data_IF_883414809311
#
_entry.id   IF_883414809311
#
_cell.length_a   1.000
_cell.length_b   1.000
_cell.length_c   1.000
_cell.angle_alpha   90.00
_cell.angle_beta   90.00
_cell.angle_gamma   90.00
#
_symmetry.space_group_name_H-M   'P 1'
#
loop_
_entity.id
_entity.type
_entity.pdbx_description
1 polymer ?
#
# COMPACT_ATOMS: atom_id res chain seq x y z
N UNK A 8 -24.82 15.29 18.56
CA UNK A 8 -23.36 15.44 18.57
C UNK A 8 -22.68 14.95 17.26
N UNK A 9 -21.35 15.14 17.10
CA UNK A 9 -20.67 14.70 15.88
C UNK A 9 -20.43 13.19 15.88
N UNK A 10 -20.01 12.68 14.71
CA UNK A 10 -19.72 11.28 14.49
C UNK A 10 -18.22 10.99 14.59
N UNK A 11 -17.88 9.80 15.12
CA UNK A 11 -16.52 9.35 15.43
C UNK A 11 -16.17 8.03 14.75
N UNK A 12 -14.94 7.95 14.23
CA UNK A 12 -14.44 6.76 13.55
C UNK A 12 -13.10 6.40 14.18
N UNK A 13 -12.91 5.13 14.55
CA UNK A 13 -11.61 4.65 15.03
C UNK A 13 -10.90 4.00 13.86
N UNK A 14 -9.68 4.44 13.55
CA UNK A 14 -8.96 3.90 12.42
C UNK A 14 -7.77 3.12 12.91
N UNK A 15 -7.73 1.82 12.61
CA UNK A 15 -6.64 0.96 13.10
C UNK A 15 -5.80 0.44 11.93
N UNK A 16 -4.71 1.07 11.58
CA UNK A 16 -3.88 0.52 10.51
C UNK A 16 -3.06 -0.63 11.01
N UNK A 17 -2.59 -1.43 10.05
CA UNK A 17 -1.56 -2.41 10.37
C UNK A 17 -0.28 -1.60 10.64
N UNK A 18 0.67 -2.21 11.34
CA UNK A 18 1.85 -1.50 11.83
C UNK A 18 2.94 -1.30 10.77
N UNK A 19 2.61 -0.79 9.60
CA UNK A 19 3.59 -0.61 8.55
C UNK A 19 3.46 0.78 7.97
N UNK A 20 4.57 1.30 7.43
CA UNK A 20 4.57 2.68 6.96
C UNK A 20 3.55 2.88 5.85
N UNK A 21 3.47 1.94 4.90
CA UNK A 21 2.55 2.12 3.77
C UNK A 21 1.11 2.13 4.28
N UNK A 22 0.82 1.29 5.25
CA UNK A 22 -0.52 1.19 5.80
C UNK A 22 -0.83 2.48 6.51
N UNK A 23 0.14 2.98 7.23
CA UNK A 23 -0.07 4.21 7.98
C UNK A 23 -0.34 5.36 7.01
N UNK A 24 0.39 5.40 5.89
CA UNK A 24 0.21 6.51 4.98
C UNK A 24 -1.16 6.44 4.37
N UNK A 25 -1.54 5.25 3.88
CA UNK A 25 -2.87 5.09 3.32
C UNK A 25 -3.94 5.48 4.31
N UNK A 26 -3.87 4.94 5.53
CA UNK A 26 -4.91 5.23 6.51
C UNK A 26 -4.96 6.69 6.90
N UNK A 27 -3.82 7.38 6.89
CA UNK A 27 -3.87 8.79 7.26
C UNK A 27 -4.56 9.59 6.17
N UNK A 28 -4.33 9.22 4.90
CA UNK A 28 -5.01 9.94 3.82
C UNK A 28 -6.50 9.74 3.91
N UNK A 29 -6.93 8.51 4.15
CA UNK A 29 -8.36 8.31 4.36
C UNK A 29 -8.80 9.01 5.63
N UNK A 30 -7.92 9.15 6.63
CA UNK A 30 -8.34 9.83 7.84
C UNK A 30 -8.55 11.30 7.59
N UNK A 31 -7.68 11.90 6.77
CA UNK A 31 -7.82 13.33 6.45
C UNK A 31 -9.10 13.62 5.71
N UNK A 32 -9.45 12.79 4.72
CA UNK A 32 -10.67 13.05 3.96
C UNK A 32 -11.91 12.96 4.85
N UNK A 33 -11.94 11.99 5.77
CA UNK A 33 -13.04 11.82 6.69
C UNK A 33 -13.16 13.01 7.65
N UNK A 34 -12.02 13.64 7.99
CA UNK A 34 -12.04 14.88 8.78
C UNK A 34 -12.69 16.03 8.00
N UNK A 35 -12.37 16.13 6.70
CA UNK A 35 -12.94 17.18 5.86
C UNK A 35 -14.44 16.98 5.67
N UNK A 36 -14.91 15.75 5.87
CA UNK A 36 -16.33 15.43 5.74
C UNK A 36 -17.01 15.36 7.09
N UNK A 37 -16.50 16.13 8.05
CA UNK A 37 -17.16 16.33 9.33
C UNK A 37 -17.30 15.03 10.14
N UNK A 38 -16.21 14.29 10.22
CA UNK A 38 -16.07 13.14 11.11
C UNK A 38 -14.95 13.40 12.08
N UNK A 39 -15.05 12.80 13.26
CA UNK A 39 -13.99 12.85 14.25
C UNK A 39 -13.18 11.56 14.15
N UNK A 40 -11.88 11.67 13.96
CA UNK A 40 -11.06 10.50 13.67
C UNK A 40 -10.26 10.14 14.92
N UNK A 41 -10.31 8.88 15.29
CA UNK A 41 -9.41 8.34 16.31
C UNK A 41 -8.37 7.50 15.56
N UNK A 42 -7.16 8.07 15.36
CA UNK A 42 -6.09 7.39 14.65
C UNK A 42 -5.27 6.59 15.68
N UNK A 43 -5.32 5.25 15.55
CA UNK A 43 -4.79 4.35 16.57
C UNK A 43 -3.69 3.43 16.06
N UNK A 44 -2.49 3.61 16.61
CA UNK A 44 -1.39 2.73 16.35
C UNK A 44 -0.45 2.83 17.54
N UNK A 45 0.71 2.21 17.43
CA UNK A 45 1.69 2.27 18.48
C UNK A 45 2.39 3.62 18.52
N UNK A 46 3.05 3.90 19.64
CA UNK A 46 3.68 5.19 19.78
C UNK A 46 4.74 5.42 18.71
N UNK A 47 5.46 4.38 18.32
CA UNK A 47 6.51 4.59 17.31
C UNK A 47 5.91 4.98 15.97
N UNK A 48 4.78 4.39 15.59
CA UNK A 48 4.17 4.70 14.30
C UNK A 48 3.51 6.09 14.26
N UNK A 49 2.81 6.43 15.32
CA UNK A 49 2.18 7.74 15.48
C UNK A 49 3.21 8.87 15.35
N UNK A 50 4.43 8.62 15.81
CA UNK A 50 5.48 9.62 15.70
C UNK A 50 5.95 9.73 14.26
N UNK A 51 5.99 8.60 13.56
CA UNK A 51 6.50 8.57 12.20
C UNK A 51 5.52 9.10 11.18
N UNK A 52 4.24 9.18 11.52
CA UNK A 52 3.25 9.73 10.59
C UNK A 52 2.82 11.11 11.05
N UNK A 53 3.21 11.52 12.26
CA UNK A 53 2.78 12.81 12.78
C UNK A 53 3.22 13.96 11.87
N UNK A 54 4.41 13.95 11.26
CA UNK A 54 4.78 15.07 10.38
C UNK A 54 3.80 15.29 9.23
N UNK A 55 3.13 14.24 8.77
CA UNK A 55 2.25 14.40 7.62
C UNK A 55 0.89 14.93 7.96
N UNK A 56 0.58 15.16 9.24
CA UNK A 56 -0.73 15.67 9.58
C UNK A 56 -0.59 17.15 9.91
N UNK A 57 -1.10 18.07 9.08
CA UNK A 57 -0.96 19.51 9.36
C UNK A 57 -1.66 19.93 10.65
N UNK A 58 -1.26 21.09 11.17
CA UNK A 58 -1.80 21.58 12.45
C UNK A 58 -3.29 21.97 12.38
N UNK A 59 -3.87 22.10 11.18
CA UNK A 59 -5.30 22.39 11.00
C UNK A 59 -6.21 21.21 11.34
N UNK A 60 -5.68 19.98 11.33
CA UNK A 60 -6.43 18.77 11.68
C UNK A 60 -6.30 18.40 13.17
N UNK A 61 -5.73 19.27 14.01
CA UNK A 61 -5.46 18.87 15.40
C UNK A 61 -6.72 18.67 16.22
N UNK A 62 -7.83 19.24 15.83
CA UNK A 62 -9.02 19.05 16.62
C UNK A 62 -9.91 17.92 16.08
N UNK A 63 -9.64 17.44 14.86
CA UNK A 63 -10.48 16.44 14.21
C UNK A 63 -9.83 15.07 14.03
N UNK A 64 -8.53 14.92 14.28
CA UNK A 64 -7.85 13.62 14.17
C UNK A 64 -6.95 13.49 15.41
N UNK A 65 -7.34 12.63 16.34
CA UNK A 65 -6.59 12.36 17.56
C UNK A 65 -5.80 11.07 17.41
N UNK A 66 -4.58 11.09 17.91
CA UNK A 66 -3.75 9.90 17.89
C UNK A 66 -3.97 9.13 19.20
N UNK A 67 -4.35 7.86 19.08
CA UNK A 67 -4.69 7.02 20.23
C UNK A 67 -3.65 5.92 20.27
N UNK A 68 -2.87 5.89 21.35
CA UNK A 68 -1.77 4.93 21.40
C UNK A 68 -2.24 3.53 21.77
N UNK A 69 -1.82 2.56 20.97
CA UNK A 69 -2.01 1.16 21.27
C UNK A 69 -0.74 0.61 21.93
N UNK A 70 -0.91 -0.04 23.08
CA UNK A 70 0.23 -0.53 23.85
C UNK A 70 0.46 -2.00 23.52
N UNK A 71 1.63 -2.28 22.86
CA UNK A 71 2.10 -3.65 22.77
C UNK A 71 2.90 -3.97 24.02
N UNK A 72 2.89 -5.19 24.53
CA UNK A 72 3.71 -5.50 25.71
C UNK A 72 5.18 -5.24 25.42
N UNK A 73 5.82 -4.42 26.27
CA UNK A 73 7.20 -4.03 26.01
C UNK A 73 8.11 -4.64 27.08
N UNK A 74 9.39 -4.74 26.75
CA UNK A 74 10.41 -5.28 27.63
C UNK A 74 11.70 -4.55 27.29
N UNK A 75 12.69 -4.57 28.19
CA UNK A 75 13.90 -3.77 27.91
C UNK A 75 14.59 -4.10 26.59
N UNK A 76 14.50 -5.34 26.12
CA UNK A 76 15.16 -5.76 24.89
C UNK A 76 14.26 -5.75 23.65
N UNK A 77 12.94 -5.53 23.82
CA UNK A 77 12.00 -5.34 22.70
C UNK A 77 11.14 -4.13 23.07
N UNK A 78 11.74 -2.95 23.08
CA UNK A 78 11.05 -1.73 23.63
C UNK A 78 10.10 -1.14 22.62
N UNK A 79 9.30 -0.14 23.01
CA UNK A 79 8.27 0.38 22.08
C UNK A 79 8.78 0.93 20.74
N UNK A 80 9.99 1.49 20.65
CA UNK A 80 10.44 2.06 19.39
C UNK A 80 10.68 0.99 18.34
N UNK A 81 10.51 -0.29 18.70
CA UNK A 81 10.55 -1.41 17.77
C UNK A 81 9.16 -2.02 17.52
N UNK A 82 8.10 -1.42 18.03
CA UNK A 82 6.78 -2.00 17.82
C UNK A 82 6.24 -1.53 16.47
N UNK A 83 6.99 -1.86 15.42
CA UNK A 83 6.62 -1.57 14.04
C UNK A 83 7.45 -2.42 13.11
N UNK A 84 6.94 -2.63 11.89
CA UNK A 84 7.65 -3.41 10.88
C UNK A 84 8.64 -2.57 10.06
N UNK A 85 8.73 -1.27 10.34
CA UNK A 85 9.60 -0.36 9.61
C UNK A 85 11.01 -0.47 10.18
N UNK A 86 11.95 -1.04 9.41
CA UNK A 86 13.32 -1.06 9.86
C UNK A 86 13.64 -2.16 10.85
N UNK A 87 12.72 -3.12 11.04
CA UNK A 87 12.79 -4.18 12.03
C UNK A 87 13.56 -5.38 11.50
N UNK A 88 14.48 -5.94 12.29
CA UNK A 88 15.18 -7.14 11.85
C UNK A 88 14.17 -8.24 11.58
N UNK A 89 14.34 -8.99 10.49
CA UNK A 89 13.34 -10.03 10.15
C UNK A 89 13.18 -11.11 11.21
N UNK A 90 14.24 -11.41 11.98
CA UNK A 90 14.18 -12.41 13.04
C UNK A 90 13.38 -11.94 14.24
N UNK A 91 13.12 -10.64 14.36
CA UNK A 91 12.21 -10.11 15.35
C UNK A 91 10.78 -10.05 14.85
N UNK A 92 10.54 -10.42 13.60
CA UNK A 92 9.17 -10.39 13.11
C UNK A 92 8.27 -11.29 13.95
N UNK A 93 8.68 -12.49 14.37
CA UNK A 93 7.74 -13.32 15.16
C UNK A 93 7.27 -12.66 16.44
N UNK A 94 8.17 -11.98 17.13
CA UNK A 94 7.79 -11.28 18.36
C UNK A 94 6.80 -10.16 18.09
N UNK A 95 6.99 -9.40 16.99
CA UNK A 95 6.06 -8.31 16.74
C UNK A 95 4.64 -8.84 16.57
N UNK A 96 4.49 -9.94 15.81
CA UNK A 96 3.18 -10.54 15.62
C UNK A 96 2.61 -11.05 16.93
N UNK A 97 3.47 -11.65 17.74
CA UNK A 97 3.04 -12.10 19.05
C UNK A 97 2.64 -10.91 19.91
N UNK A 98 3.46 -9.86 19.95
CA UNK A 98 3.12 -8.74 20.81
C UNK A 98 1.84 -8.09 20.32
N UNK A 99 1.67 -8.01 18.99
CA UNK A 99 0.46 -7.40 18.44
C UNK A 99 -0.76 -8.21 18.81
N UNK A 100 -0.63 -9.54 18.79
CA UNK A 100 -1.74 -10.42 19.13
C UNK A 100 -2.25 -10.12 20.52
N UNK A 101 -1.32 -9.92 21.44
CA UNK A 101 -1.56 -9.62 22.84
C UNK A 101 -2.10 -8.20 23.05
N UNK A 102 -2.06 -7.35 22.03
CA UNK A 102 -2.61 -6.03 22.25
C UNK A 102 -4.12 -6.03 22.12
N UNK A 103 -4.73 -7.21 21.92
CA UNK A 103 -6.16 -7.23 21.71
C UNK A 103 -6.89 -6.78 22.97
N UNK A 104 -6.38 -7.16 24.13
CA UNK A 104 -7.15 -6.77 25.30
C UNK A 104 -7.11 -5.28 25.54
N UNK A 105 -6.00 -4.60 25.19
CA UNK A 105 -5.97 -3.15 25.37
C UNK A 105 -6.80 -2.44 24.32
N UNK A 106 -6.81 -2.95 23.08
CA UNK A 106 -7.62 -2.35 22.03
C UNK A 106 -9.07 -2.32 22.42
N UNK A 107 -9.54 -3.38 23.04
CA UNK A 107 -10.90 -3.39 23.56
C UNK A 107 -11.08 -2.33 24.62
N UNK A 108 -10.06 -2.08 25.45
CA UNK A 108 -10.20 -0.99 26.40
C UNK A 108 -10.27 0.34 25.69
N UNK A 109 -9.66 0.45 24.51
CA UNK A 109 -9.75 1.69 23.74
C UNK A 109 -11.16 1.84 23.18
N UNK A 110 -11.71 0.77 22.60
CA UNK A 110 -13.06 0.86 22.03
C UNK A 110 -14.11 1.17 23.09
N UNK A 111 -14.03 0.52 24.26
CA UNK A 111 -15.02 0.74 25.30
C UNK A 111 -14.99 2.19 25.76
N UNK A 112 -13.80 2.75 25.89
CA UNK A 112 -13.68 4.10 26.40
C UNK A 112 -14.07 5.13 25.36
N UNK A 113 -13.53 4.99 24.14
CA UNK A 113 -13.81 5.97 23.10
C UNK A 113 -15.23 5.83 22.57
N UNK A 114 -15.77 4.61 22.56
CA UNK A 114 -17.11 4.35 22.06
C UNK A 114 -17.29 5.00 20.68
N UNK A 115 -16.52 4.55 19.70
CA UNK A 115 -16.63 5.15 18.37
C UNK A 115 -17.87 4.61 17.70
N UNK A 116 -18.28 5.33 16.67
CA UNK A 116 -19.41 4.87 15.90
C UNK A 116 -19.01 3.92 14.79
N UNK A 117 -17.73 3.83 14.46
CA UNK A 117 -17.29 2.97 13.39
C UNK A 117 -15.84 2.56 13.59
N UNK A 118 -15.52 1.35 13.21
CA UNK A 118 -14.15 0.88 13.22
C UNK A 118 -13.75 0.60 11.78
N UNK A 119 -12.72 1.28 11.29
CA UNK A 119 -12.12 0.98 9.98
C UNK A 119 -10.77 0.32 10.27
N UNK A 120 -10.65 -0.95 9.95
CA UNK A 120 -9.45 -1.68 10.32
C UNK A 120 -8.68 -2.16 9.10
N UNK A 121 -7.37 -2.26 9.25
CA UNK A 121 -6.58 -2.83 8.19
C UNK A 121 -6.85 -4.32 8.11
N UNK A 122 -6.38 -4.91 7.02
CA UNK A 122 -6.70 -6.31 6.73
C UNK A 122 -5.79 -7.30 7.50
N UNK A 123 -5.03 -6.86 8.51
CA UNK A 123 -4.13 -7.78 9.20
C UNK A 123 -4.41 -7.93 10.69
N UNK A 124 -5.54 -7.43 11.19
CA UNK A 124 -5.86 -7.68 12.59
C UNK A 124 -6.99 -8.69 12.65
N UNK A 125 -6.71 -9.94 12.96
CA UNK A 125 -7.84 -10.89 13.11
C UNK A 125 -8.72 -10.55 14.30
N UNK A 126 -8.15 -9.93 15.32
CA UNK A 126 -8.92 -9.66 16.53
C UNK A 126 -9.69 -8.35 16.47
N UNK A 127 -9.37 -7.44 15.52
CA UNK A 127 -10.08 -6.17 15.41
C UNK A 127 -11.55 -6.30 15.01
N UNK A 128 -11.93 -7.06 13.98
CA UNK A 128 -13.37 -7.26 13.75
C UNK A 128 -14.00 -8.15 14.80
N UNK A 129 -13.24 -9.03 15.44
CA UNK A 129 -13.81 -9.87 16.49
C UNK A 129 -14.06 -9.07 17.77
N UNK A 130 -13.20 -8.09 18.06
CA UNK A 130 -13.41 -7.29 19.27
C UNK A 130 -14.54 -6.28 19.05
N UNK A 131 -14.64 -5.74 17.84
CA UNK A 131 -15.68 -4.75 17.58
C UNK A 131 -17.06 -5.39 17.59
N UNK A 132 -17.18 -6.66 17.13
CA UNK A 132 -18.50 -7.32 17.18
C UNK A 132 -18.94 -7.49 18.61
N UNK A 133 -17.99 -7.74 19.53
CA UNK A 133 -18.32 -7.94 20.93
C UNK A 133 -18.94 -6.69 21.55
N UNK A 134 -18.53 -5.50 21.11
CA UNK A 134 -19.06 -4.28 21.68
C UNK A 134 -20.17 -3.66 20.81
N UNK A 135 -20.65 -4.41 19.81
CA UNK A 135 -21.73 -3.95 18.91
C UNK A 135 -21.37 -2.62 18.23
N UNK A 136 -20.14 -2.53 17.74
CA UNK A 136 -19.63 -1.37 17.00
C UNK A 136 -19.39 -1.81 15.56
N UNK A 137 -20.03 -1.20 14.56
CA UNK A 137 -19.82 -1.63 13.17
C UNK A 137 -18.39 -1.44 12.69
N UNK A 138 -17.89 -2.38 11.90
CA UNK A 138 -16.49 -2.32 11.48
C UNK A 138 -16.36 -2.63 10.00
N UNK A 139 -15.75 -1.73 9.25
CA UNK A 139 -15.59 -1.93 7.82
C UNK A 139 -14.12 -2.18 7.59
N UNK A 140 -13.82 -2.96 6.56
CA UNK A 140 -12.46 -3.37 6.22
C UNK A 140 -11.89 -2.41 5.19
N UNK A 141 -10.65 -1.99 5.38
CA UNK A 141 -9.96 -1.15 4.41
C UNK A 141 -8.66 -1.78 4.00
N UNK A 142 -8.54 -2.11 2.71
CA UNK A 142 -7.34 -2.72 2.16
C UNK A 142 -6.48 -1.65 1.51
N UNK A 143 -5.25 -1.58 1.96
CA UNK A 143 -4.42 -0.51 1.44
C UNK A 143 -3.68 -0.92 0.17
N UNK A 144 -3.85 -2.15 -0.29
CA UNK A 144 -3.14 -2.59 -1.48
C UNK A 144 -4.15 -2.93 -2.58
N UNK A 145 -3.67 -3.54 -3.67
CA UNK A 145 -4.52 -3.65 -4.84
C UNK A 145 -5.46 -4.84 -4.80
N UNK A 146 -6.48 -4.79 -5.67
CA UNK A 146 -7.44 -5.89 -5.82
C UNK A 146 -6.91 -7.01 -6.72
N UNK A 147 -5.99 -6.69 -7.64
CA UNK A 147 -5.57 -7.67 -8.64
C UNK A 147 -4.89 -8.86 -7.99
N UNK A 148 -4.09 -8.60 -6.95
CA UNK A 148 -3.41 -9.68 -6.25
C UNK A 148 -4.37 -10.50 -5.39
N UNK A 149 -5.43 -9.87 -4.85
CA UNK A 149 -6.39 -10.61 -4.04
C UNK A 149 -7.24 -11.55 -4.89
N UNK A 150 -7.63 -11.14 -6.11
CA UNK A 150 -8.42 -12.03 -6.96
C UNK A 150 -7.59 -13.20 -7.49
N UNK A 151 -6.28 -13.04 -7.60
CA UNK A 151 -5.48 -14.17 -8.06
C UNK A 151 -5.47 -15.27 -7.01
N UNK A 152 -5.53 -14.89 -5.73
CA UNK A 152 -5.54 -15.88 -4.67
C UNK A 152 -6.86 -16.56 -4.44
N UNK A 153 -7.98 -15.86 -4.68
CA UNK A 153 -9.30 -16.44 -4.48
C UNK A 153 -9.82 -17.16 -5.71
N UNK A 154 -9.13 -17.06 -6.86
CA UNK A 154 -9.59 -17.77 -8.04
C UNK A 154 -9.50 -19.28 -7.90
N UNK A 155 -8.39 -19.87 -7.44
CA UNK A 155 -8.37 -21.34 -7.28
C UNK A 155 -9.35 -21.85 -6.23
N UNK A 156 -9.85 -20.98 -5.34
CA UNK A 156 -10.72 -21.41 -4.24
C UNK A 156 -12.07 -21.89 -4.79
N UNK A 157 -12.62 -21.18 -5.76
CA UNK A 157 -13.87 -21.55 -6.44
C UNK A 157 -13.60 -22.29 -7.75
N UNK A 158 -12.66 -21.78 -8.57
CA UNK A 158 -12.34 -22.34 -9.88
C UNK A 158 -10.90 -22.83 -9.84
N UNK A 159 -10.66 -24.08 -9.42
CA UNK A 159 -9.29 -24.60 -9.46
C UNK A 159 -8.93 -24.92 -10.90
N UNK A 160 -9.95 -25.29 -11.68
CA UNK A 160 -9.83 -25.75 -13.06
C UNK A 160 -9.82 -24.63 -14.10
N UNK A 161 -10.61 -23.57 -13.92
CA UNK A 161 -10.68 -22.53 -14.93
C UNK A 161 -9.41 -21.66 -14.93
N UNK A 162 -9.01 -21.18 -16.10
CA UNK A 162 -7.91 -20.22 -16.16
C UNK A 162 -8.40 -18.85 -15.67
N UNK A 163 -7.46 -17.99 -15.24
CA UNK A 163 -7.84 -16.66 -14.77
C UNK A 163 -8.47 -15.90 -15.93
N UNK A 164 -9.71 -15.47 -15.79
CA UNK A 164 -10.48 -15.02 -16.95
C UNK A 164 -9.90 -13.81 -17.69
N UNK A 165 -9.68 -12.69 -17.00
CA UNK A 165 -9.42 -11.42 -17.66
C UNK A 165 -7.94 -11.14 -17.92
N UNK A 166 -7.04 -11.88 -17.28
CA UNK A 166 -5.63 -11.60 -17.32
C UNK A 166 -4.88 -12.76 -17.96
N UNK A 167 -3.81 -12.44 -18.70
CA UNK A 167 -2.96 -13.47 -19.31
C UNK A 167 -1.61 -13.53 -18.61
N UNK A 168 -1.51 -12.91 -17.43
CA UNK A 168 -0.31 -12.85 -16.62
C UNK A 168 0.04 -14.21 -16.00
N UNK A 169 1.34 -14.49 -15.95
CA UNK A 169 1.88 -15.70 -15.33
C UNK A 169 3.08 -15.37 -14.46
N UNK A 170 3.35 -16.20 -13.45
CA UNK A 170 4.43 -15.97 -12.48
C UNK A 170 5.29 -17.21 -12.30
N UNK A 171 6.58 -17.03 -11.98
CA UNK A 171 7.50 -18.17 -11.80
C UNK A 171 7.31 -18.99 -10.53
N UNK A 172 6.68 -18.44 -9.49
CA UNK A 172 6.49 -19.11 -8.20
C UNK A 172 7.83 -19.51 -7.61
N UNK A 173 8.93 -18.97 -8.15
CA UNK A 173 10.24 -19.17 -7.54
C UNK A 173 10.20 -18.57 -6.14
N UNK A 174 9.24 -17.68 -5.91
CA UNK A 174 8.97 -17.09 -4.61
C UNK A 174 8.49 -18.14 -3.62
N UNK A 175 7.62 -19.07 -4.07
CA UNK A 175 7.00 -20.19 -3.32
C UNK A 175 6.87 -20.01 -1.81
N UNK A 185 5.63 -18.20 7.70
CA UNK A 185 5.66 -19.63 7.39
C UNK A 185 4.26 -20.21 7.55
N UNK A 186 3.75 -20.25 8.79
CA UNK A 186 2.42 -20.78 9.07
C UNK A 186 1.36 -19.69 8.93
N UNK A 187 1.70 -18.59 8.26
CA UNK A 187 0.76 -17.49 8.01
C UNK A 187 -0.36 -17.96 7.10
N UNK A 188 -0.03 -18.78 6.08
CA UNK A 188 -1.02 -19.22 5.09
C UNK A 188 -2.14 -19.94 5.81
N UNK A 189 -1.81 -20.65 6.90
CA UNK A 189 -2.81 -21.40 7.65
C UNK A 189 -3.89 -20.44 8.12
N UNK A 190 -3.49 -19.22 8.51
CA UNK A 190 -4.43 -18.18 8.92
C UNK A 190 -5.07 -17.49 7.70
N UNK A 191 -4.32 -17.32 6.58
CA UNK A 191 -4.82 -16.58 5.41
C UNK A 191 -6.01 -17.25 4.72
N UNK A 192 -5.97 -18.58 4.56
CA UNK A 192 -7.06 -19.27 3.85
C UNK A 192 -8.39 -19.16 4.62
N UNK A 193 -8.34 -19.19 5.96
CA UNK A 193 -9.55 -19.10 6.78
C UNK A 193 -10.31 -17.78 6.64
N UNK A 194 -9.60 -16.70 6.30
CA UNK A 194 -10.28 -15.43 6.02
C UNK A 194 -11.21 -15.56 4.83
N UNK A 195 -10.79 -16.32 3.81
CA UNK A 195 -11.58 -16.45 2.58
C UNK A 195 -12.98 -16.95 2.90
N UNK A 196 -13.08 -17.79 3.92
CA UNK A 196 -14.33 -18.40 4.34
C UNK A 196 -14.93 -17.68 5.55
N UNK A 197 -14.36 -16.53 5.97
CA UNK A 197 -14.94 -15.76 7.07
C UNK A 197 -16.33 -15.22 6.69
N UNK A 198 -17.34 -15.59 7.49
CA UNK A 198 -18.72 -15.28 7.18
C UNK A 198 -19.04 -13.80 7.41
N UNK A 199 -20.31 -13.43 7.16
CA UNK A 199 -20.74 -12.05 7.35
C UNK A 199 -22.26 -11.99 7.45
N UNK A 200 -22.80 -11.62 8.63
CA UNK A 200 -24.24 -11.42 8.82
C UNK A 200 -24.60 -9.98 9.16
N UNK A 201 -23.72 -9.03 8.84
CA UNK A 201 -23.99 -7.63 9.12
C UNK A 201 -23.54 -6.81 7.92
N UNK A 202 -24.04 -5.57 7.86
CA UNK A 202 -23.69 -4.64 6.80
C UNK A 202 -22.30 -4.04 6.98
N UNK A 203 -21.73 -4.13 8.19
CA UNK A 203 -20.40 -3.59 8.45
C UNK A 203 -19.32 -4.31 7.64
N UNK A 204 -19.39 -5.63 7.56
CA UNK A 204 -18.44 -6.41 6.75
C UNK A 204 -18.93 -6.62 5.32
N UNK A 205 -20.17 -6.20 5.00
CA UNK A 205 -20.77 -6.37 3.67
C UNK A 205 -20.14 -5.51 2.61
N UNK A 206 -19.32 -4.55 2.99
CA UNK A 206 -18.66 -3.65 2.07
C UNK A 206 -17.23 -3.45 2.57
N UNK A 207 -16.29 -3.39 1.64
CA UNK A 207 -14.91 -3.12 1.98
C UNK A 207 -14.38 -1.95 1.15
N UNK A 208 -13.54 -1.12 1.76
CA UNK A 208 -12.90 -0.03 1.05
C UNK A 208 -11.52 -0.48 0.62
N UNK A 209 -11.05 0.04 -0.52
CA UNK A 209 -9.77 -0.44 -1.02
C UNK A 209 -9.04 0.67 -1.77
N UNK A 210 -7.70 0.61 -1.74
CA UNK A 210 -6.82 1.68 -2.24
C UNK A 210 -6.40 1.42 -3.68
N UNK A 211 -7.39 1.55 -4.55
CA UNK A 211 -7.20 1.37 -5.97
C UNK A 211 -8.26 2.21 -6.68
N UNK A 212 -8.11 2.33 -8.00
CA UNK A 212 -9.04 3.08 -8.82
C UNK A 212 -9.44 2.22 -9.98
N UNK A 213 -10.67 2.42 -10.48
CA UNK A 213 -11.22 1.49 -11.47
C UNK A 213 -10.51 1.56 -12.81
N UNK A 214 -9.88 2.70 -13.16
CA UNK A 214 -9.23 2.80 -14.46
C UNK A 214 -8.10 1.79 -14.58
N UNK A 215 -7.54 1.36 -13.44
CA UNK A 215 -6.47 0.38 -13.34
C UNK A 215 -6.97 -1.03 -13.04
N UNK A 216 -7.98 -1.18 -12.20
CA UNK A 216 -8.39 -2.52 -11.79
C UNK A 216 -9.90 -2.65 -11.75
N UNK A 217 -10.60 -2.10 -12.76
CA UNK A 217 -12.05 -2.19 -12.73
C UNK A 217 -12.60 -3.60 -12.81
N UNK A 218 -12.00 -4.42 -13.68
CA UNK A 218 -12.45 -5.79 -13.84
C UNK A 218 -12.17 -6.61 -12.59
N UNK A 219 -11.04 -6.36 -11.93
CA UNK A 219 -10.66 -7.17 -10.78
C UNK A 219 -11.47 -6.80 -9.54
N UNK A 220 -11.91 -5.53 -9.43
CA UNK A 220 -12.87 -5.19 -8.37
C UNK A 220 -14.21 -5.84 -8.64
N UNK A 221 -14.69 -5.77 -9.89
CA UNK A 221 -15.96 -6.43 -10.23
C UNK A 221 -15.90 -7.93 -10.01
N UNK A 222 -14.77 -8.56 -10.34
CA UNK A 222 -14.61 -9.99 -10.09
C UNK A 222 -14.51 -10.30 -8.61
N UNK A 223 -13.71 -9.52 -7.88
CA UNK A 223 -13.58 -9.71 -6.45
C UNK A 223 -14.90 -9.43 -5.72
N UNK A 224 -15.72 -8.51 -6.22
CA UNK A 224 -16.97 -8.26 -5.53
C UNK A 224 -17.85 -9.51 -5.55
N UNK A 225 -17.77 -10.26 -6.65
CA UNK A 225 -18.57 -11.47 -6.87
C UNK A 225 -18.08 -12.66 -6.04
N UNK A 226 -16.76 -12.85 -5.93
CA UNK A 226 -16.19 -13.94 -5.13
C UNK A 226 -16.47 -13.75 -3.65
N UNK A 227 -16.26 -12.52 -3.15
CA UNK A 227 -16.44 -12.20 -1.74
C UNK A 227 -17.90 -12.02 -1.37
N UNK A 228 -18.76 -11.79 -2.37
CA UNK A 228 -20.14 -11.38 -2.14
C UNK A 228 -20.19 -10.09 -1.31
N UNK A 229 -19.27 -9.17 -1.61
CA UNK A 229 -19.18 -7.91 -0.88
C UNK A 229 -19.15 -6.76 -1.88
N UNK A 230 -19.33 -5.56 -1.37
CA UNK A 230 -19.26 -4.39 -2.22
C UNK A 230 -17.85 -3.86 -2.10
N UNK A 231 -17.18 -3.70 -3.23
CA UNK A 231 -15.80 -3.23 -3.27
C UNK A 231 -15.85 -1.76 -3.63
N UNK A 232 -15.72 -0.89 -2.63
CA UNK A 232 -15.81 0.56 -2.79
C UNK A 232 -14.39 1.11 -2.91
N UNK A 233 -13.97 1.56 -4.08
CA UNK A 233 -12.62 2.12 -4.20
C UNK A 233 -12.54 3.52 -3.65
N UNK A 234 -11.44 3.80 -2.95
CA UNK A 234 -11.18 5.12 -2.39
C UNK A 234 -9.77 5.58 -2.78
N UNK A 235 -9.16 4.92 -3.79
CA UNK A 235 -7.82 5.22 -4.23
C UNK A 235 -7.77 5.92 -5.57
N UNK A 236 -6.56 6.33 -5.99
CA UNK A 236 -5.30 6.16 -5.27
C UNK A 236 -5.13 7.20 -4.19
N UNK A 237 -4.59 6.72 -3.07
CA UNK A 237 -4.30 7.56 -1.91
C UNK A 237 -2.82 7.86 -1.86
N UNK A 238 -2.41 8.89 -2.59
CA UNK A 238 -1.02 9.33 -2.65
C UNK A 238 -0.89 10.63 -1.88
N UNK A 239 0.15 10.73 -1.08
CA UNK A 239 0.48 11.90 -0.29
C UNK A 239 1.40 12.83 -1.08
N UNK A 240 0.92 14.11 -1.35
CA UNK A 240 1.64 15.20 -2.03
C UNK A 240 2.51 15.98 -1.05
N UNK A 241 3.78 16.20 -1.36
CA UNK A 241 4.65 16.91 -0.42
C UNK A 241 4.28 18.39 -0.33
N UNK A 242 4.51 18.95 0.86
CA UNK A 242 4.22 20.37 1.15
C UNK A 242 5.27 21.34 0.60
N UNK A 248 16.69 20.12 4.67
CA UNK A 248 15.69 20.13 3.59
C UNK A 248 15.75 18.86 2.73
N UNK A 249 16.96 18.45 2.37
CA UNK A 249 17.16 17.30 1.50
C UNK A 249 16.87 17.61 0.04
N UNK A 250 15.64 18.10 -0.24
CA UNK A 250 15.24 18.37 -1.62
C UNK A 250 16.14 19.43 -2.25
N UNK A 251 16.57 20.42 -1.47
CA UNK A 251 17.35 21.51 -2.03
C UNK A 251 18.62 20.95 -2.69
N UNK A 252 19.30 20.05 -1.98
CA UNK A 252 20.50 19.41 -2.51
C UNK A 252 20.16 18.55 -3.73
N UNK A 253 19.09 17.74 -3.62
CA UNK A 253 18.70 16.85 -4.70
C UNK A 253 18.17 17.64 -5.90
N UNK A 254 17.48 18.77 -5.65
CA UNK A 254 16.92 19.56 -6.74
C UNK A 254 18.03 20.01 -7.67
N UNK A 255 19.22 20.21 -7.10
CA UNK A 255 20.33 20.71 -7.90
C UNK A 255 20.60 19.72 -9.04
N UNK A 256 20.62 18.40 -8.73
CA UNK A 256 20.81 17.37 -9.76
C UNK A 256 19.70 17.42 -10.80
N UNK A 257 18.45 17.45 -10.33
CA UNK A 257 17.30 17.38 -11.22
C UNK A 257 17.22 18.63 -12.09
N UNK A 258 17.40 19.80 -11.47
CA UNK A 258 17.26 21.05 -12.19
C UNK A 258 18.33 21.16 -13.28
N UNK A 259 19.58 20.76 -12.96
CA UNK A 259 20.71 20.89 -13.90
C UNK A 259 20.59 19.97 -15.12
N UNK A 260 20.24 18.69 -14.90
CA UNK A 260 20.24 17.71 -15.98
C UNK A 260 19.09 17.93 -16.96
N UNK A 261 19.28 17.46 -18.18
CA UNK A 261 18.24 17.62 -19.17
C UNK A 261 17.08 16.66 -18.89
N UNK A 262 15.90 16.94 -19.46
CA UNK A 262 14.74 16.07 -19.31
C UNK A 262 14.96 14.57 -19.53
N UNK A 263 14.33 13.76 -18.67
CA UNK A 263 14.24 12.29 -18.82
C UNK A 263 15.59 11.57 -18.94
N UNK A 264 16.53 11.87 -18.02
CA UNK A 264 17.80 11.15 -18.04
C UNK A 264 18.12 10.32 -16.79
N UNK A 265 17.21 10.27 -15.80
CA UNK A 265 17.50 9.59 -14.53
C UNK A 265 16.36 8.68 -14.12
N UNK A 266 16.71 7.70 -13.27
CA UNK A 266 15.81 6.73 -12.67
C UNK A 266 16.03 6.72 -11.16
N UNK A 267 14.98 6.37 -10.41
CA UNK A 267 15.07 6.33 -8.95
C UNK A 267 14.96 4.87 -8.49
N UNK A 268 15.79 4.49 -7.54
CA UNK A 268 15.83 3.13 -7.02
C UNK A 268 15.26 3.13 -5.61
N UNK A 269 14.11 2.47 -5.46
CA UNK A 269 13.37 2.38 -4.21
C UNK A 269 13.14 0.93 -3.89
N UNK A 270 13.44 0.54 -2.67
CA UNK A 270 13.18 -0.84 -2.31
C UNK A 270 12.43 -1.00 -0.99
N UNK A 271 12.15 0.09 -0.30
CA UNK A 271 11.30 0.04 0.87
C UNK A 271 12.06 -0.20 2.15
N UNK A 272 11.33 -0.07 3.26
CA UNK A 272 11.93 -0.16 4.59
C UNK A 272 11.58 -1.46 5.30
N UNK A 273 11.01 -2.44 4.61
CA UNK A 273 10.69 -3.72 5.23
C UNK A 273 11.41 -4.89 4.55
N UNK A 274 11.88 -4.74 3.32
CA UNK A 274 12.68 -5.74 2.63
C UNK A 274 14.08 -5.19 2.44
N UNK A 275 15.09 -5.90 2.95
CA UNK A 275 16.49 -5.51 2.83
C UNK A 275 17.12 -6.47 1.83
N UNK A 276 17.41 -6.05 0.60
CA UNK A 276 17.86 -7.02 -0.42
C UNK A 276 19.15 -7.71 0.00
N UNK A 277 19.27 -9.00 -0.38
CA UNK A 277 20.45 -9.78 -0.06
C UNK A 277 21.67 -9.20 -0.77
N UNK A 278 22.86 -9.41 -0.18
CA UNK A 278 24.09 -8.79 -0.70
C UNK A 278 24.34 -9.20 -2.15
N UNK A 279 24.11 -10.48 -2.48
CA UNK A 279 24.21 -10.92 -3.87
C UNK A 279 23.14 -10.23 -4.72
N UNK A 280 21.92 -10.12 -4.18
CA UNK A 280 20.82 -9.50 -4.91
C UNK A 280 21.14 -8.03 -5.20
N UNK A 281 21.66 -7.32 -4.18
CA UNK A 281 22.06 -5.93 -4.36
C UNK A 281 23.16 -5.85 -5.39
N UNK A 282 24.08 -6.82 -5.37
CA UNK A 282 25.17 -6.85 -6.33
C UNK A 282 24.63 -7.00 -7.75
N UNK A 283 23.70 -7.94 -7.95
CA UNK A 283 23.16 -8.19 -9.30
C UNK A 283 22.39 -6.96 -9.77
N UNK A 284 21.59 -6.37 -8.88
CA UNK A 284 20.83 -5.17 -9.21
C UNK A 284 21.77 -4.02 -9.55
N UNK A 285 22.80 -3.85 -8.73
CA UNK A 285 23.71 -2.73 -8.96
C UNK A 285 24.27 -2.82 -10.37
N UNK A 286 24.60 -4.04 -10.82
CA UNK A 286 25.19 -4.22 -12.14
C UNK A 286 24.18 -3.82 -13.21
N UNK A 287 22.89 -4.05 -12.97
CA UNK A 287 21.91 -3.59 -13.94
C UNK A 287 22.06 -2.09 -14.13
N UNK A 288 22.25 -1.35 -13.03
CA UNK A 288 22.35 0.11 -13.14
C UNK A 288 23.60 0.50 -13.95
N UNK A 289 24.75 -0.12 -13.65
CA UNK A 289 26.00 0.25 -14.33
C UNK A 289 25.95 -0.14 -15.80
N UNK A 290 25.47 -1.36 -16.10
CA UNK A 290 25.41 -1.79 -17.49
C UNK A 290 24.43 -0.91 -18.26
N UNK A 291 23.34 -0.48 -17.60
CA UNK A 291 22.34 0.36 -18.26
C UNK A 291 22.94 1.71 -18.67
N UNK A 292 24.01 2.13 -18.00
CA UNK A 292 24.64 3.42 -18.21
C UNK A 292 23.66 4.56 -17.99
N UNK A 293 22.96 4.51 -16.86
CA UNK A 293 21.92 5.47 -16.56
C UNK A 293 22.26 6.21 -15.27
N UNK A 294 21.72 7.42 -15.13
CA UNK A 294 21.89 8.24 -13.95
C UNK A 294 21.09 7.62 -12.81
N UNK A 295 21.59 7.74 -11.57
CA UNK A 295 20.92 7.04 -10.48
C UNK A 295 20.95 7.82 -9.16
N UNK A 296 19.82 7.78 -8.45
CA UNK A 296 19.65 8.42 -7.15
C UNK A 296 19.22 7.34 -6.16
N UNK A 297 20.16 6.77 -5.39
CA UNK A 297 19.84 5.68 -4.47
C UNK A 297 20.60 5.84 -3.15
N UNK A 298 19.90 5.89 -2.01
CA UNK A 298 20.54 5.90 -0.68
C UNK A 298 19.76 4.93 0.22
N UNK A 299 19.96 3.63 -0.02
CA UNK A 299 19.20 2.54 0.59
C UNK A 299 19.47 2.45 2.09
N UNK A 300 18.63 1.68 2.80
CA UNK A 300 18.68 1.52 4.24
C UNK A 300 18.98 0.07 4.62
N UNK A 301 19.39 -0.08 5.87
CA UNK A 301 19.78 -1.34 6.48
C UNK A 301 19.00 -1.51 7.77
N UNK A 302 18.82 -2.75 8.26
CA UNK A 302 18.03 -2.96 9.47
C UNK A 302 18.59 -2.20 10.67
N UNK A 303 17.68 -1.75 11.54
CA UNK A 303 18.10 -1.08 12.76
C UNK A 303 18.05 -2.03 13.97
N UNK A 332 16.36 7.70 4.88
CA UNK A 332 15.18 8.21 4.18
C UNK A 332 15.55 9.10 2.99
N UNK A 333 14.54 9.46 2.18
CA UNK A 333 14.69 10.31 0.99
C UNK A 333 13.33 10.82 0.53
N UNK A 334 13.26 11.98 -0.10
CA UNK A 334 11.97 12.51 -0.60
C UNK A 334 11.54 11.91 -1.95
N UNK A 335 10.98 10.71 -1.90
CA UNK A 335 10.62 10.00 -3.14
C UNK A 335 9.61 10.76 -3.98
N UNK A 336 8.56 11.28 -3.35
CA UNK A 336 7.50 11.94 -4.10
C UNK A 336 8.00 13.18 -4.82
N UNK A 337 8.81 13.99 -4.14
CA UNK A 337 9.36 15.18 -4.76
C UNK A 337 10.28 14.80 -5.92
N UNK A 338 11.07 13.74 -5.72
CA UNK A 338 11.99 13.26 -6.74
C UNK A 338 11.22 12.75 -7.98
N UNK A 339 10.11 12.03 -7.75
CA UNK A 339 9.30 11.55 -8.88
C UNK A 339 8.64 12.69 -9.62
N UNK A 340 8.58 13.87 -9.01
CA UNK A 340 7.87 15.00 -9.59
C UNK A 340 8.86 16.01 -10.18
N UNK A 341 9.87 15.60 -10.95
CA UNK A 341 10.76 16.55 -11.65
C UNK A 341 10.88 16.17 -13.14
N UNK A 342 11.24 17.17 -13.96
CA UNK A 342 11.34 16.95 -15.41
C UNK A 342 12.40 15.93 -15.78
N UNK A 343 13.56 16.01 -15.11
CA UNK A 343 14.66 15.10 -15.37
C UNK A 343 14.26 13.65 -15.13
N UNK A 344 13.23 13.43 -14.30
CA UNK A 344 12.74 12.11 -13.93
C UNK A 344 11.88 11.49 -15.01
N UNK A 345 12.35 10.38 -15.57
CA UNK A 345 11.56 9.64 -16.54
C UNK A 345 11.67 8.16 -16.28
N UNK A 346 12.20 7.78 -15.12
CA UNK A 346 12.34 6.38 -14.79
C UNK A 346 12.23 6.04 -13.32
N UNK A 347 11.63 4.89 -13.05
CA UNK A 347 11.46 4.41 -11.69
C UNK A 347 11.73 2.91 -11.64
N UNK A 348 12.89 2.56 -11.08
CA UNK A 348 13.25 1.18 -10.78
C UNK A 348 12.75 0.93 -9.37
N UNK A 349 11.57 0.35 -9.27
CA UNK A 349 10.89 0.20 -7.99
C UNK A 349 10.73 -1.27 -7.67
N UNK A 350 10.69 -1.58 -6.36
CA UNK A 350 10.31 -2.91 -5.93
C UNK A 350 8.83 -3.19 -6.18
N UNK A 351 8.05 -2.16 -6.52
CA UNK A 351 6.62 -2.28 -6.87
C UNK A 351 5.74 -2.58 -5.66
N UNK A 352 6.03 -1.92 -4.54
CA UNK A 352 5.04 -1.81 -3.49
C UNK A 352 3.86 -0.97 -3.97
N UNK A 353 2.72 -1.11 -3.30
CA UNK A 353 1.53 -0.45 -3.84
C UNK A 353 1.69 1.07 -3.88
N UNK A 354 2.23 1.68 -2.81
CA UNK A 354 2.41 3.12 -2.79
C UNK A 354 3.30 3.58 -3.93
N UNK A 355 4.42 2.88 -4.16
CA UNK A 355 5.31 3.24 -5.25
C UNK A 355 4.62 3.08 -6.60
N UNK A 356 3.77 2.07 -6.73
CA UNK A 356 3.06 1.90 -7.99
C UNK A 356 2.01 2.99 -8.16
N UNK A 357 1.38 3.41 -7.06
CA UNK A 357 0.34 4.43 -7.18
C UNK A 357 0.96 5.79 -7.43
N UNK A 358 2.11 6.06 -6.78
CA UNK A 358 2.75 7.36 -6.90
C UNK A 358 3.18 7.61 -8.34
N UNK A 359 3.80 6.61 -8.96
CA UNK A 359 4.24 6.78 -10.33
C UNK A 359 3.05 7.00 -11.27
N UNK A 360 1.98 6.22 -11.09
CA UNK A 360 0.84 6.38 -11.99
C UNK A 360 0.22 7.75 -11.82
N UNK A 361 0.18 8.25 -10.57
CA UNK A 361 -0.33 9.60 -10.33
C UNK A 361 0.58 10.65 -10.97
N UNK A 362 1.89 10.51 -10.77
CA UNK A 362 2.84 11.47 -11.33
C UNK A 362 3.01 11.28 -12.83
N UNK A 363 3.04 10.04 -13.30
CA UNK A 363 3.30 9.80 -14.70
C UNK A 363 4.67 9.26 -15.08
N UNK A 364 5.43 8.70 -14.16
CA UNK A 364 6.79 8.26 -14.43
C UNK A 364 6.75 6.77 -14.76
N UNK A 365 7.37 6.33 -15.86
CA UNK A 365 7.36 4.91 -16.24
C UNK A 365 8.04 4.03 -15.20
N UNK A 366 7.54 2.80 -15.09
CA UNK A 366 7.90 1.89 -14.00
C UNK A 366 8.79 0.79 -14.55
N UNK A 367 10.02 0.77 -14.07
CA UNK A 367 10.94 -0.34 -14.28
C UNK A 367 10.81 -1.24 -13.04
N UNK A 368 10.18 -2.40 -13.22
CA UNK A 368 9.84 -3.27 -12.11
C UNK A 368 10.86 -4.37 -11.85
N UNK A 369 11.26 -4.50 -10.59
CA UNK A 369 12.17 -5.56 -10.14
C UNK A 369 11.60 -6.14 -8.85
N UNK A 370 10.54 -6.92 -8.94
CA UNK A 370 9.88 -7.43 -7.74
C UNK A 370 10.64 -8.53 -7.01
N UNK A 371 10.48 -8.55 -5.67
CA UNK A 371 11.18 -9.55 -4.87
C UNK A 371 10.48 -9.86 -3.54
N UNK A 372 9.17 -9.65 -3.40
CA UNK A 372 8.51 -9.87 -2.09
C UNK A 372 7.06 -10.29 -2.33
N UNK A 373 6.23 -10.20 -1.29
CA UNK A 373 4.91 -10.83 -1.28
C UNK A 373 3.98 -10.34 -2.40
N UNK A 374 3.85 -9.03 -2.61
CA UNK A 374 2.85 -8.64 -3.59
C UNK A 374 3.47 -8.05 -4.84
N UNK A 375 4.74 -7.68 -4.75
CA UNK A 375 5.46 -6.99 -5.82
C UNK A 375 5.28 -7.65 -7.19
N UNK A 376 5.53 -8.95 -7.37
CA UNK A 376 5.43 -9.54 -8.72
C UNK A 376 4.07 -9.31 -9.36
N UNK A 377 2.98 -9.42 -8.57
CA UNK A 377 1.65 -9.20 -9.12
C UNK A 377 1.48 -7.74 -9.51
N UNK A 378 1.82 -6.82 -8.60
CA UNK A 378 1.72 -5.40 -8.91
C UNK A 378 2.52 -5.09 -10.15
N UNK A 379 3.69 -5.73 -10.28
CA UNK A 379 4.55 -5.57 -11.44
C UNK A 379 3.92 -6.16 -12.70
N UNK A 380 3.19 -7.27 -12.57
CA UNK A 380 2.45 -7.79 -13.71
C UNK A 380 1.35 -6.84 -14.16
N UNK A 381 0.65 -6.24 -13.20
CA UNK A 381 -0.44 -5.31 -13.51
C UNK A 381 0.07 -4.07 -14.22
N UNK A 382 1.28 -3.60 -13.89
CA UNK A 382 1.82 -2.40 -14.51
C UNK A 382 2.02 -2.63 -16.01
N UNK A 383 2.63 -3.77 -16.36
CA UNK A 383 2.88 -4.11 -17.76
C UNK A 383 1.58 -4.31 -18.53
N UNK A 384 0.62 -5.04 -17.95
CA UNK A 384 -0.68 -5.20 -18.61
C UNK A 384 -1.31 -3.85 -18.93
N UNK A 385 -1.26 -2.91 -17.98
CA UNK A 385 -1.84 -1.60 -18.15
C UNK A 385 -1.10 -0.77 -19.20
N UNK A 386 0.12 -1.16 -19.54
CA UNK A 386 0.88 -0.45 -20.52
C UNK A 386 1.67 0.70 -19.96
N UNK A 387 1.47 1.03 -18.68
CA UNK A 387 2.16 2.14 -18.01
C UNK A 387 3.57 1.82 -17.56
N UNK A 388 4.09 0.62 -17.85
CA UNK A 388 5.45 0.25 -17.50
C UNK A 388 5.83 -1.08 -18.12
N UNK A 389 7.06 -1.51 -17.84
CA UNK A 389 7.59 -2.78 -18.31
C UNK A 389 8.19 -3.55 -17.13
N UNK A 390 8.12 -4.89 -17.20
CA UNK A 390 8.71 -5.73 -16.16
C UNK A 390 10.01 -6.34 -16.67
N UNK A 391 10.98 -6.46 -15.76
CA UNK A 391 12.23 -7.12 -16.08
C UNK A 391 12.01 -8.55 -15.64
N UNK A 392 11.99 -9.47 -16.60
CA UNK A 392 11.68 -10.85 -16.26
C UNK A 392 12.97 -11.41 -15.68
N UNK A 393 12.93 -11.72 -14.40
CA UNK A 393 14.13 -12.27 -13.76
C UNK A 393 14.39 -13.62 -14.40
N UNK A 394 15.69 -13.96 -14.59
CA UNK A 394 16.07 -15.14 -15.40
C UNK A 394 15.40 -16.44 -14.96
N UNK A 395 15.30 -17.44 -15.85
CA UNK A 395 14.79 -18.76 -15.43
C UNK A 395 15.41 -19.31 -14.14
N UNK A 396 16.55 -18.75 -13.69
CA UNK A 396 17.13 -19.11 -12.40
C UNK A 396 16.40 -18.39 -11.27
N UNK A 397 16.70 -18.80 -10.03
CA UNK A 397 16.02 -18.23 -8.88
C UNK A 397 16.29 -16.74 -8.69
N UNK A 398 17.54 -16.33 -8.88
CA UNK A 398 18.09 -14.99 -8.64
C UNK A 398 17.68 -13.99 -9.73
N UNK A 399 18.00 -12.70 -9.49
CA UNK A 399 17.72 -11.63 -10.45
C UNK A 399 18.84 -11.56 -11.49
N UNK A 400 18.45 -11.37 -12.75
CA UNK A 400 19.39 -11.29 -13.85
C UNK A 400 20.05 -9.92 -13.88
N UNK A 401 21.36 -9.88 -13.68
CA UNK A 401 22.07 -8.60 -13.60
C UNK A 401 21.92 -7.81 -14.89
N UNK A 402 22.01 -8.49 -16.05
CA UNK A 402 21.92 -7.81 -17.33
C UNK A 402 20.48 -7.50 -17.76
N UNK A 403 19.49 -8.27 -17.25
CA UNK A 403 18.10 -8.07 -17.66
C UNK A 403 17.60 -6.70 -17.25
N UNK A 404 17.97 -6.27 -16.04
CA UNK A 404 17.60 -4.93 -15.55
C UNK A 404 18.21 -3.85 -16.42
N UNK A 405 19.49 -4.02 -16.76
CA UNK A 405 20.19 -3.02 -17.54
C UNK A 405 19.56 -2.87 -18.92
N UNK A 406 19.09 -3.98 -19.51
CA UNK A 406 18.53 -3.87 -20.84
C UNK A 406 17.32 -2.94 -20.84
N UNK A 407 16.44 -3.06 -19.83
CA UNK A 407 15.22 -2.27 -19.79
C UNK A 407 15.44 -0.77 -19.45
N UNK A 408 16.31 -0.44 -18.47
CA UNK A 408 16.42 0.96 -18.04
C UNK A 408 16.82 1.87 -19.19
N UNK A 409 17.85 1.47 -19.94
CA UNK A 409 18.27 2.24 -21.10
C UNK A 409 17.16 2.27 -22.15
N UNK A 410 16.49 1.13 -22.40
CA UNK A 410 15.47 1.06 -23.45
C UNK A 410 14.26 1.93 -23.16
N UNK A 411 14.09 2.40 -21.93
CA UNK A 411 12.92 3.16 -21.54
C UNK A 411 13.26 4.61 -21.21
N UNK A 412 14.38 4.87 -20.53
CA UNK A 412 14.67 6.21 -20.04
C UNK A 412 15.65 6.96 -20.95
N UNK A 413 16.91 6.51 -21.00
CA UNK A 413 17.91 7.24 -21.78
C UNK A 413 17.56 7.18 -23.26
N UNK A 414 17.16 5.99 -23.73
CA UNK A 414 16.78 5.75 -25.12
C UNK A 414 15.27 5.60 -25.17
N UNK A 415 14.61 6.34 -26.03
CA UNK A 415 13.18 6.12 -26.18
C UNK A 415 12.97 4.92 -27.09
N UNK A 416 13.40 3.75 -26.63
CA UNK A 416 13.14 2.54 -27.42
C UNK A 416 11.68 2.14 -27.28
N UNK A 417 11.15 2.19 -26.05
CA UNK A 417 9.75 1.93 -25.80
C UNK A 417 9.07 3.24 -25.41
N UNK A 418 8.19 3.72 -26.31
CA UNK A 418 7.39 4.92 -26.11
C UNK A 418 5.92 4.57 -25.95
N UNK A 419 5.53 3.34 -26.31
CA UNK A 419 4.17 2.87 -26.08
C UNK A 419 3.83 3.00 -24.60
N UNK A 420 4.86 2.86 -23.76
CA UNK A 420 4.68 2.94 -22.32
C UNK A 420 4.55 4.39 -21.91
N UNK A 421 5.37 5.27 -22.49
CA UNK A 421 5.33 6.67 -22.10
C UNK A 421 3.96 7.25 -22.42
N UNK A 422 3.41 6.90 -23.59
CA UNK A 422 2.04 7.31 -23.89
C UNK A 422 1.12 6.90 -22.75
N UNK A 423 1.21 5.63 -22.32
CA UNK A 423 0.32 5.14 -21.27
C UNK A 423 0.55 5.82 -19.93
N UNK A 424 1.80 6.20 -19.63
CA UNK A 424 2.10 6.80 -18.32
C UNK A 424 1.43 8.16 -18.17
N UNK A 425 1.56 9.02 -19.17
CA UNK A 425 0.96 10.35 -19.12
C UNK A 425 -0.57 10.27 -19.17
N UNK A 426 -1.10 9.36 -20.00
CA UNK A 426 -2.54 9.21 -20.15
C UNK A 426 -3.18 8.79 -18.82
N UNK A 427 -2.54 7.84 -18.13
CA UNK A 427 -3.03 7.36 -16.83
C UNK A 427 -2.99 8.47 -15.80
N UNK A 428 -1.89 9.23 -15.77
CA UNK A 428 -1.73 10.29 -14.79
C UNK A 428 -2.74 11.41 -15.03
N UNK A 429 -3.17 11.59 -16.28
CA UNK A 429 -4.17 12.62 -16.54
C UNK A 429 -5.48 12.26 -15.87
N UNK A 430 -5.89 10.99 -15.97
CA UNK A 430 -7.18 10.60 -15.41
C UNK A 430 -7.13 10.64 -13.90
N UNK A 431 -5.98 10.29 -13.31
CA UNK A 431 -5.92 10.22 -11.86
C UNK A 431 -6.11 11.62 -11.29
N UNK A 432 -5.39 12.60 -11.84
CA UNK A 432 -5.52 13.95 -11.36
C UNK A 432 -6.90 14.53 -11.70
N UNK A 433 -7.51 14.06 -12.78
CA UNK A 433 -8.83 14.55 -13.14
C UNK A 433 -9.83 14.18 -12.04
N UNK A 434 -9.73 12.95 -11.51
CA UNK A 434 -10.61 12.51 -10.44
C UNK A 434 -10.37 13.40 -9.23
N UNK A 435 -11.44 13.96 -8.66
CA UNK A 435 -11.23 14.92 -7.59
C UNK A 435 -12.02 14.56 -6.36
N UNK A 436 -12.97 15.38 -5.92
CA UNK A 436 -13.63 15.03 -4.67
C UNK A 436 -14.67 13.93 -4.82
N UNK A 437 -14.97 13.48 -6.05
CA UNK A 437 -15.88 12.36 -6.14
C UNK A 437 -15.21 11.09 -5.67
N UNK A 438 -13.86 11.14 -5.48
CA UNK A 438 -13.08 9.98 -5.08
C UNK A 438 -13.64 9.35 -3.84
N UNK A 439 -14.18 10.16 -2.93
CA UNK A 439 -14.72 9.63 -1.69
C UNK A 439 -16.23 9.66 -1.67
N UNK A 440 -16.84 9.94 -2.82
CA UNK A 440 -18.29 10.02 -2.86
C UNK A 440 -18.93 8.65 -2.58
N UNK A 441 -18.54 7.60 -3.31
CA UNK A 441 -19.19 6.32 -3.08
C UNK A 441 -18.99 5.83 -1.67
N UNK A 442 -17.78 6.08 -1.12
CA UNK A 442 -17.45 5.63 0.23
C UNK A 442 -18.34 6.31 1.27
N UNK A 443 -18.50 7.63 1.15
CA UNK A 443 -19.30 8.36 2.13
C UNK A 443 -20.74 7.85 2.12
N UNK A 444 -21.26 7.52 0.93
CA UNK A 444 -22.63 7.04 0.85
C UNK A 444 -22.80 5.73 1.59
N UNK A 445 -21.86 4.79 1.39
CA UNK A 445 -22.04 3.51 2.09
C UNK A 445 -21.90 3.66 3.59
N UNK A 446 -20.94 4.48 4.06
CA UNK A 446 -20.80 4.68 5.51
C UNK A 446 -22.09 5.27 6.07
N UNK A 447 -22.67 6.23 5.35
CA UNK A 447 -23.90 6.81 5.83
C UNK A 447 -25.00 5.77 5.92
N UNK A 448 -25.08 4.89 4.93
CA UNK A 448 -26.15 3.91 4.91
C UNK A 448 -25.97 2.88 6.01
N UNK A 449 -24.72 2.45 6.22
CA UNK A 449 -24.39 1.43 7.19
C UNK A 449 -24.74 1.89 8.59
N UNK A 450 -24.37 3.12 8.93
CA UNK A 450 -24.61 3.61 10.28
C UNK A 450 -26.10 3.80 10.53
N UNK A 451 -26.86 4.07 9.48
CA UNK A 451 -28.31 4.20 9.63
C UNK A 451 -28.98 2.85 9.86
N UNK A 452 -28.47 1.79 9.22
CA UNK A 452 -29.07 0.48 9.40
C UNK A 452 -28.89 0.03 10.85
N UNK A 453 -27.68 0.21 11.38
CA UNK A 453 -27.31 -0.21 12.72
C UNK A 453 -28.04 0.61 13.79
N UNK A 454 -28.41 1.85 13.42
CA UNK A 454 -29.20 2.71 14.30
C UNK A 454 -30.50 2.03 14.74
N UNK A 455 -31.16 1.29 13.83
CA UNK A 455 -32.34 0.53 14.22
C UNK A 455 -32.02 -0.71 15.08
N UNK A 456 -30.87 -1.36 14.86
CA UNK A 456 -30.51 -2.61 15.55
C UNK A 456 -29.95 -2.25 16.93
N UNK A 457 -30.86 -1.90 17.83
CA UNK A 457 -30.50 -1.46 19.17
C UNK A 457 -31.63 -1.83 20.13
#
# INVERSE_FOLDING_TARGET
>A
MDAAQQGDTTTILMLPWLGYGHLSAFLELAKSLSRRNFHIYFCSTSVNLDAIKPKLPSSFSDSIQFVELHLPSSPEFPPHLHTTNGLPPTLMPALHQAFSMAAQHFESILQTLAPHLLIYDSLQPWAPRVASSLKIPAINFNTTGVFVISQGLHPIHYPHSKFPFSEFVLHNHWKAMYSTADGASTERTRKRGEAFLYCLHASCSVILINSFRELEGKYMDYLSVLLNKKVVPVGPLVYEPNQDGEDEGYSSIKNWLDKKEPSSTVFVSFGSEYFPSKEEMEEIAHGLEASEVNFIWVVRFPQGDNTSGIEDALPKGFLERAGERGMVVKGWAPQAKILKHWSTGGFVSHCGWNSVMESMMFGVPIIGVPMHVDQPFNAGLVEEAGVGVEAKRDPDGKIQRDEVAKLIKEVVVEKTREDVRKKAREMSEILRSKGEEKFDEMVAEISLLLKIEHHHHHH
#
